data_IF_202131259599
#
_entry.id   IF_202131259599
#
_cell.length_a   1.000
_cell.length_b   1.000
_cell.length_c   1.000
_cell.angle_alpha   90.00
_cell.angle_beta   90.00
_cell.angle_gamma   90.00
#
_symmetry.space_group_name_H-M   'P 1'
#
loop_
_entity.id
_entity.type
_entity.pdbx_description
1 polymer ?
#
# COMPACT_ATOMS: atom_id res chain seq x y z
N UNK A 1 2.50 0.65 10.86
CA UNK A 1 2.63 1.00 9.24
C UNK A 1 1.85 -0.28 8.22
N UNK A 2 2.72 -1.30 8.25
CA UNK A 2 2.49 -2.22 7.50
C UNK A 2 0.69 -2.54 7.67
N UNK A 3 0.32 -3.24 9.11
CA UNK A 3 -0.69 -3.25 9.75
C UNK A 3 -1.70 -3.01 9.41
N UNK A 4 -2.00 -1.34 9.55
CA UNK A 4 -2.66 -0.63 9.00
C UNK A 4 -3.22 -0.44 7.88
N UNK A 5 -2.08 -0.58 7.02
CA UNK A 5 -2.30 -0.72 5.29
C UNK A 5 -2.99 -1.97 5.36
N UNK A 6 -2.77 -3.07 5.87
CA UNK A 6 -3.38 -4.37 5.75
C UNK A 6 -4.84 -3.81 6.32
N UNK A 7 -5.25 -3.25 7.36
CA UNK A 7 -6.50 -3.23 7.86
C UNK A 7 -7.36 -2.18 6.98
N UNK A 8 -6.43 -0.82 5.80
CA UNK A 8 -7.35 -0.48 4.91
C UNK A 8 -7.61 -1.23 3.56
N UNK A 9 -6.52 -2.16 3.30
CA UNK A 9 -6.91 -3.53 2.09
C UNK A 9 -7.89 -4.50 2.58
N UNK A 10 -8.28 -5.06 3.76
CA UNK A 10 -8.92 -6.04 3.91
C UNK A 10 -10.20 -5.44 4.74
N UNK A 11 -10.37 -4.50 4.79
CA UNK A 11 -11.49 -3.85 5.68
C UNK A 11 -12.12 -3.73 7.10
N UNK A 12 -10.81 -4.66 7.98
CA UNK A 12 -10.81 -5.10 9.44
C UNK A 12 -11.01 -3.92 10.30
N UNK A 13 -11.80 -3.40 10.49
CA UNK A 13 -12.06 -2.79 11.67
C UNK A 13 -12.57 -0.96 11.06
N UNK A 14 -12.11 -1.31 9.76
CA UNK A 14 -11.98 0.02 9.20
C UNK A 14 -12.61 0.42 7.48
N UNK A 15 -13.09 1.06 7.17
CA UNK A 15 -13.56 1.17 5.85
C UNK A 15 -12.80 0.79 4.57
N UNK A 16 -12.47 -0.03 4.01
CA UNK A 16 -11.45 -0.74 2.80
C UNK A 16 -11.32 0.92 2.15
N UNK A 17 -10.12 1.11 2.24
CA UNK A 17 -9.28 2.27 1.27
C UNK A 17 -7.90 1.63 0.84
N UNK A 18 -8.50 1.45 -0.65
CA UNK A 18 -7.05 1.04 -0.89
C UNK A 18 -5.59 2.10 -1.30
N UNK A 19 -6.23 3.21 -1.13
CA UNK A 19 -5.57 4.80 -1.37
C UNK A 19 -4.45 4.85 -0.28
N UNK A 20 -5.53 4.61 0.82
CA UNK A 20 -4.60 4.70 2.38
C UNK A 20 -3.93 3.48 2.75
N UNK A 21 -4.41 2.53 2.13
CA UNK A 21 -3.50 1.11 2.70
C UNK A 21 -1.76 1.26 1.45
N UNK A 22 -2.11 1.86 0.64
CA UNK A 22 -0.70 2.15 -0.39
C UNK A 22 0.21 3.15 0.21
N UNK A 23 -0.19 4.33 0.88
CA UNK A 23 0.10 5.18 1.57
C UNK A 23 0.64 4.76 3.21
N UNK A 24 0.15 3.48 3.41
CA UNK A 24 0.89 3.07 4.40
C UNK A 24 1.70 2.39 4.48
N UNK A 25 1.73 1.14 3.42
CA UNK A 25 2.76 0.53 2.73
C UNK A 25 4.25 1.68 2.13
N UNK A 26 3.94 2.51 1.43
CA UNK A 26 4.67 3.77 1.31
C UNK A 26 5.54 3.90 2.15
N UNK A 27 5.29 4.39 3.19
CA UNK A 27 5.72 5.04 4.83
C UNK A 27 6.38 4.04 4.97
N UNK A 28 5.67 3.08 5.43
CA UNK A 28 6.64 1.52 5.89
C UNK A 28 7.63 1.46 5.45
N UNK A 29 7.58 1.24 3.21
CA UNK A 29 8.95 0.66 2.54
C UNK A 29 9.86 1.77 2.83
N UNK A 30 9.35 3.04 2.91
CA UNK A 30 10.55 3.93 3.05
C UNK A 30 11.28 4.01 4.24
N UNK A 31 11.00 3.39 5.37
CA UNK A 31 11.48 3.05 6.83
C UNK A 31 12.17 1.46 6.44
N UNK A 32 12.57 1.03 5.40
CA UNK A 32 12.87 -0.23 5.01
C UNK A 32 12.44 -1.49 5.53
N UNK A 33 11.07 -1.13 5.48
CA UNK A 33 10.70 -2.48 6.03
C UNK A 33 10.02 -3.25 4.96
N UNK A 34 10.68 -4.72 4.87
CA UNK A 34 10.73 -5.53 3.83
C UNK A 34 8.91 -5.85 3.37
N UNK A 35 8.37 -6.55 4.35
CA UNK A 35 7.15 -6.76 3.53
C UNK A 35 6.27 -5.59 3.86
N UNK A 36 6.40 -4.21 3.66
CA UNK A 36 5.58 -3.17 3.13
C UNK A 36 6.27 -2.90 1.69
N UNK A 37 7.59 -3.16 1.14
CA UNK A 37 7.92 -3.14 0.16
C UNK A 37 6.77 -4.46 -1.01
N UNK A 38 7.24 -5.54 -0.20
CA UNK A 38 6.73 -6.46 -0.84
C UNK A 38 4.63 -6.09 -1.37
N UNK A 39 4.31 -5.64 -0.05
CA UNK A 39 2.92 -5.43 -0.05
C UNK A 39 2.54 -4.64 -1.63
N UNK A 40 3.51 -3.03 -1.14
CA UNK A 40 3.35 -1.58 -1.98
C UNK A 40 3.44 -2.29 -3.63
N UNK A 41 4.21 -3.62 -3.88
CA UNK A 41 4.35 -3.88 -4.95
C UNK A 41 3.11 -5.19 -5.42
N UNK A 42 2.56 -5.29 -4.76
CA UNK A 42 1.21 -6.16 -5.27
C UNK A 42 0.22 -5.28 -5.48
N UNK A 43 0.40 -3.86 -4.71
CA UNK A 43 -1.01 -2.83 -4.72
C UNK A 43 -0.45 -2.10 -6.50
N UNK A 44 1.19 -2.07 -6.73
CA UNK A 44 1.21 -1.66 -8.13
C UNK A 44 0.24 -2.57 -9.25
N UNK A 45 0.97 -4.06 -9.09
CA UNK A 45 1.18 -5.01 -10.28
C UNK A 45 -1.02 -5.11 -10.55
N UNK A 46 -1.67 -4.82 -9.05
CA UNK A 46 -2.89 -5.13 -9.09
C UNK A 46 -4.10 -3.99 -9.70
N UNK A 47 -3.60 -2.65 -9.73
CA UNK A 47 -3.41 -1.86 -10.02
C UNK A 47 -4.83 -1.44 -8.71
N UNK A 48 -4.27 -2.22 -7.40
CA UNK A 48 -5.42 -1.59 -6.35
C UNK A 48 -4.94 -0.37 -5.35
N UNK A 49 -5.85 1.08 -5.40
CA UNK A 49 -5.34 1.87 -4.64
C UNK A 49 -4.64 3.15 -5.41
N UNK A 50 -3.41 2.67 -6.20
CA UNK A 50 -3.19 3.51 -7.05
C UNK A 50 -3.23 3.24 -8.44
N UNK A 51 -4.23 4.85 -8.38
CA UNK A 51 -4.62 5.19 -9.60
C UNK A 51 -3.14 4.68 -10.61
N UNK A 52 -3.54 4.42 -11.67
CA UNK A 52 -2.07 3.80 -12.79
C UNK A 52 -1.35 5.39 -13.00
N UNK A 53 -0.53 6.01 -12.17
CA UNK A 53 0.45 6.74 -12.48
C UNK A 53 2.13 6.11 -12.43
N UNK A 54 2.72 5.49 -13.39
CA UNK A 54 3.49 5.32 -13.84
C UNK A 54 5.20 6.11 -13.90
N UNK A 55 4.19 7.23 -13.41
CA UNK A 55 5.31 8.42 -12.99
C UNK A 55 6.50 8.51 -11.99
N UNK A 56 6.41 7.41 -10.78
CA UNK A 56 7.12 6.98 -9.36
C UNK A 56 8.25 6.07 -9.83
N UNK A 57 8.57 5.39 -11.25
CA UNK A 57 9.42 4.66 -11.05
C UNK A 57 10.63 4.71 -12.24
N UNK A 58 10.90 6.32 -11.87
CA UNK A 58 12.28 6.66 -12.56
C UNK A 58 13.66 6.19 -11.57
#
# INVERSE_FOLDING_TARGET
MCNLGLCYEQGEGLEQDASKAVECYLQAAQQGHPPAQTNLAVCYLHGSGVGQDFSAAR
#
